data_IF_328765994556
#
_entry.id   IF_328765994556
#
_cell.length_a   1.000
_cell.length_b   1.000
_cell.length_c   1.000
_cell.angle_alpha   90.00
_cell.angle_beta   90.00
_cell.angle_gamma   90.00
#
_symmetry.space_group_name_H-M   'P 1'
#
loop_
_entity.id
_entity.type
_entity.pdbx_description
1 polymer ?
#
# COMPACT_ATOMS: atom_id res chain seq x y z
N UNK A 1 6.51 7.00 -8.87
CA UNK A 1 7.91 6.08 -8.65
C UNK A 1 7.35 4.52 -8.83
N UNK A 2 6.15 4.08 -7.79
CA UNK A 2 5.16 2.90 -8.23
C UNK A 2 4.92 2.63 -9.42
N UNK A 3 4.34 3.68 -10.41
CA UNK A 3 3.73 3.42 -11.78
C UNK A 3 4.68 3.27 -12.44
N UNK A 4 5.95 3.63 -12.15
CA UNK A 4 6.71 3.77 -13.24
C UNK A 4 7.81 2.02 -13.29
N UNK A 5 7.63 1.56 -11.93
CA UNK A 5 8.63 0.26 -11.90
C UNK A 5 7.17 -0.90 -11.92
N UNK A 6 5.97 -0.31 -11.84
CA UNK A 6 5.23 -1.43 -12.67
C UNK A 6 5.22 -1.10 -13.98
N UNK A 7 5.43 -0.27 -14.92
CA UNK A 7 5.65 -0.40 -16.46
C UNK A 7 6.78 -1.05 -16.87
N UNK A 8 8.16 -0.79 -15.99
CA UNK A 8 9.21 -1.28 -16.63
C UNK A 8 8.66 -3.12 -16.41
N UNK A 9 8.52 -3.13 -15.42
CA UNK A 9 8.23 -4.72 -15.02
C UNK A 9 7.44 -5.23 -16.09
N UNK A 10 6.06 -4.48 -16.36
CA UNK A 10 5.44 -5.07 -17.50
C UNK A 10 6.02 -5.24 -19.01
N UNK A 11 6.55 -4.19 -18.93
CA UNK A 11 7.48 -4.26 -20.66
C UNK A 11 8.71 -5.09 -20.33
N UNK A 12 9.30 -5.35 -19.51
CA UNK A 12 10.99 -6.25 -19.19
C UNK A 12 10.54 -7.42 -18.78
N UNK A 13 9.63 -7.60 -17.87
CA UNK A 13 9.36 -9.05 -17.15
C UNK A 13 10.73 -9.53 -15.69
N UNK A 14 11.18 -8.16 -15.63
CA UNK A 14 12.43 -7.99 -14.56
C UNK A 14 11.80 -8.35 -13.39
N UNK A 15 12.36 -9.74 -12.43
CA UNK A 15 11.77 -9.23 -11.50
C UNK A 15 12.40 -8.55 -10.34
N UNK A 16 13.84 -7.88 -10.44
CA UNK A 16 13.71 -6.80 -9.52
C UNK A 16 12.68 -5.70 -9.02
N UNK A 17 12.31 -5.40 -10.42
CA UNK A 17 11.67 -4.50 -10.78
C UNK A 17 10.52 -4.56 -9.98
N UNK A 18 9.87 -5.69 -9.80
CA UNK A 18 8.32 -6.15 -9.19
C UNK A 18 9.04 -6.04 -7.75
N UNK A 19 10.31 -6.70 -6.94
CA UNK A 19 10.74 -7.05 -6.40
C UNK A 19 10.61 -5.49 -5.29
N UNK A 20 11.01 -4.30 -6.23
CA UNK A 20 11.15 -3.17 -5.97
C UNK A 20 9.51 -2.40 -6.10
N UNK A 21 8.82 -2.82 -6.70
CA UNK A 21 7.62 -2.57 -6.39
C UNK A 21 6.64 -2.82 -4.90
N UNK A 22 7.01 -3.97 -4.73
CA UNK A 22 6.36 -4.87 -3.89
C UNK A 22 6.82 -3.85 -2.39
N UNK A 23 8.09 -3.61 -2.80
CA UNK A 23 8.73 -3.12 -1.48
C UNK A 23 8.34 -1.20 -0.94
N UNK A 24 8.04 -0.71 -2.13
CA UNK A 24 7.30 0.67 -2.00
C UNK A 24 5.91 0.03 -1.94
N UNK A 25 5.08 -0.81 -2.20
CA UNK A 25 3.74 -1.33 -1.43
C UNK A 25 3.37 -1.30 0.46
N UNK A 26 5.08 -2.22 0.23
CA UNK A 26 4.66 -2.38 2.16
C UNK A 26 5.38 -0.98 2.59
N UNK A 27 6.00 -0.27 2.32
CA UNK A 27 6.16 1.01 2.98
C UNK A 27 4.62 1.65 2.85
N UNK A 28 4.25 2.17 2.08
CA UNK A 28 2.49 3.16 2.27
C UNK A 28 1.94 1.62 3.01
N UNK A 29 1.82 0.62 2.86
CA UNK A 29 0.69 0.05 3.95
C UNK A 29 1.68 -0.12 5.13
N UNK A 30 2.37 0.15 5.75
CA UNK A 30 3.47 0.14 6.80
C UNK A 30 2.76 1.33 7.24
N UNK A 31 2.73 3.00 6.79
CA UNK A 31 2.30 4.06 7.35
C UNK A 31 0.78 4.23 7.22
N UNK A 32 -0.02 3.65 6.62
CA UNK A 32 -1.17 3.38 6.57
C UNK A 32 -1.78 2.24 8.05
N UNK A 33 -1.14 1.68 8.14
CA UNK A 33 -1.20 0.59 9.03
C UNK A 33 -1.13 1.16 10.75
N UNK A 34 -0.28 2.17 10.85
CA UNK A 34 0.44 3.02 12.00
C UNK A 34 -0.82 4.03 12.31
N UNK A 35 -1.70 4.36 11.60
CA UNK A 35 -2.59 5.30 11.76
C UNK A 35 -3.48 4.69 12.43
N UNK A 36 -3.94 4.02 13.64
CA UNK A 36 -5.30 3.38 13.77
C UNK A 36 -6.37 4.01 13.26
N UNK A 37 -6.97 4.21 12.76
CA UNK A 37 -8.82 4.16 12.67
C UNK A 37 -8.73 4.97 13.86
N UNK A 38 -8.88 5.97 14.78
CA UNK A 38 -9.66 5.84 15.61
C UNK A 38 -10.97 5.76 16.07
N UNK A 39 -11.71 4.71 15.71
CA UNK A 39 -13.17 4.28 15.41
C UNK A 39 -14.31 4.81 16.54
N UNK A 40 -13.23 5.48 17.36
CA UNK A 40 -13.95 6.14 18.64
C UNK A 40 -14.86 7.61 18.25
N UNK A 41 -15.26 7.64 17.29
CA UNK A 41 -16.55 7.96 17.00
C UNK A 41 -17.73 8.13 15.78
N UNK A 42 -18.01 6.80 16.22
CA UNK A 42 -19.53 6.65 15.69
C UNK A 42 -20.23 5.82 16.99
N UNK A 43 -21.05 7.18 17.58
CA UNK A 43 -21.70 6.18 19.01
C UNK A 43 -22.64 5.23 18.18
N UNK A 44 -22.78 3.86 19.45
CA UNK A 44 -23.62 2.97 18.82
C UNK A 44 -25.19 3.04 18.85
N UNK A 45 -26.23 2.78 17.91
CA UNK A 45 -26.99 2.50 17.46
C UNK A 45 -27.99 2.35 18.51
N UNK A 46 -28.54 3.28 19.52
CA UNK A 46 -29.44 3.09 20.16
C UNK A 46 -31.09 2.98 19.99
N UNK A 47 -31.48 1.69 20.04
CA UNK A 47 -33.05 1.14 19.73
C UNK A 47 -33.46 2.35 18.61
#
# INVERSE_FOLDING_TARGET
MKEFTWKVFCETGNIDTYLLYKELDQEITALSAVIPYDESLEEPPFH
#
